data_IF_096635202484
#
_entry.id   IF_096635202484
#
_cell.length_a   1.000
_cell.length_b   1.000
_cell.length_c   1.000
_cell.angle_alpha   90.00
_cell.angle_beta   90.00
_cell.angle_gamma   90.00
#
_symmetry.space_group_name_H-M   'P 1'
#
loop_
_entity.id
_entity.type
_entity.pdbx_description
1 polymer ?
#
# COMPACT_ATOMS: atom_id res chain seq x y z
N UNK A 1 7.36 -14.07 -3.11
CA UNK A 1 6.73 -14.79 -4.48
C UNK A 1 7.79 -16.28 -4.61
N UNK A 2 9.15 -16.29 -4.43
CA UNK A 2 9.83 -17.02 -4.89
C UNK A 2 9.92 -18.51 -3.60
N UNK A 3 10.07 -17.73 -2.47
CA UNK A 3 9.74 -18.72 -1.70
C UNK A 3 8.51 -19.62 -1.48
N UNK A 4 7.12 -19.33 -2.15
CA UNK A 4 6.10 -19.63 -1.96
C UNK A 4 6.46 -21.07 -3.24
N UNK A 5 6.90 -20.84 -4.46
CA UNK A 5 7.28 -22.27 -5.32
C UNK A 5 7.64 -23.24 -4.50
N UNK A 6 8.72 -22.91 -3.55
CA UNK A 6 9.55 -24.24 -2.45
C UNK A 6 8.24 -24.93 -1.51
N UNK A 7 7.63 -24.00 -0.92
CA UNK A 7 6.56 -24.26 0.03
C UNK A 7 5.10 -23.87 0.10
N UNK A 8 4.69 -24.34 -0.84
CA UNK A 8 3.64 -24.05 -1.83
C UNK A 8 2.26 -24.68 -0.49
N UNK A 9 2.95 -25.85 -0.04
CA UNK A 9 1.78 -26.04 0.87
C UNK A 9 1.78 -25.87 2.57
N UNK A 10 2.62 -24.44 2.55
CA UNK A 10 2.71 -24.21 3.78
C UNK A 10 1.67 -23.18 4.63
N UNK A 11 1.43 -23.34 5.04
CA UNK A 11 -0.04 -22.60 5.53
C UNK A 11 0.22 -20.97 5.92
N UNK A 12 1.69 -20.61 6.73
CA UNK A 12 2.50 -19.61 6.83
C UNK A 12 2.76 -18.62 5.86
N UNK A 13 3.24 -19.64 4.85
CA UNK A 13 3.94 -18.94 3.45
C UNK A 13 2.34 -18.71 2.87
N UNK A 14 1.65 -19.10 2.81
CA UNK A 14 0.31 -18.82 1.73
C UNK A 14 -0.37 -17.27 2.63
N UNK A 15 -0.48 -17.56 3.84
CA UNK A 15 -0.85 -16.41 4.66
C UNK A 15 0.27 -15.16 4.28
N UNK A 16 1.36 -15.22 4.54
CA UNK A 16 2.14 -13.96 4.20
C UNK A 16 2.17 -13.38 2.17
N UNK A 17 2.04 -14.81 1.80
CA UNK A 17 2.06 -14.66 0.27
C UNK A 17 0.56 -13.67 -0.07
N UNK A 18 -0.45 -13.99 0.40
CA UNK A 18 -1.90 -13.07 1.02
C UNK A 18 -1.66 -11.79 1.14
N UNK A 19 -0.89 -11.51 2.03
CA UNK A 19 -0.51 -10.32 2.94
C UNK A 19 0.26 -9.60 1.88
N UNK A 20 1.28 -10.31 1.41
CA UNK A 20 2.23 -9.38 0.38
C UNK A 20 1.12 -9.20 -0.50
N UNK A 21 0.22 -9.41 -1.25
CA UNK A 21 -0.82 -9.15 -2.31
C UNK A 21 -1.84 -8.06 -2.36
N UNK A 22 -1.89 -8.16 -0.90
CA UNK A 22 -2.65 -6.60 -0.01
C UNK A 22 -1.96 -5.93 -0.40
N UNK A 23 -0.61 -5.55 -0.30
CA UNK A 23 0.60 -4.88 0.23
C UNK A 23 0.31 -4.48 -1.72
N UNK A 24 0.53 -4.75 -2.58
CA UNK A 24 1.10 -5.09 -3.92
C UNK A 24 0.18 -4.49 -4.30
N UNK A 25 -1.27 -4.80 -3.71
CA UNK A 25 -2.19 -4.12 -4.80
C UNK A 25 -2.28 -2.60 -4.20
N UNK A 26 -2.17 -2.43 -2.98
CA UNK A 26 -2.14 -0.90 -2.67
C UNK A 26 -0.75 -0.42 -3.47
N UNK A 27 0.26 -0.45 -3.33
CA UNK A 27 1.12 0.02 -3.91
C UNK A 27 0.87 0.26 -5.52
N UNK A 28 0.50 -0.74 -6.56
CA UNK A 28 -0.39 -0.74 -7.74
C UNK A 28 -1.21 0.48 -7.81
N UNK A 29 -2.23 0.28 -6.97
CA UNK A 29 -3.41 1.72 -6.92
C UNK A 29 -2.68 2.81 -6.65
N UNK A 30 -1.67 3.02 -5.85
CA UNK A 30 -1.25 4.44 -5.47
C UNK A 30 -0.22 5.06 -6.43
N UNK A 31 0.30 3.70 -6.96
CA UNK A 31 1.49 4.09 -7.83
C UNK A 31 0.47 5.32 -9.43
N UNK A 32 -0.42 4.11 -9.88
CA UNK A 32 -1.40 4.40 -11.07
C UNK A 32 -1.99 5.37 -11.16
N UNK A 33 -2.59 5.84 -9.66
CA UNK A 33 -3.46 7.02 -9.33
C UNK A 33 -2.85 8.16 -8.99
N UNK A 34 -1.84 8.02 -8.03
CA UNK A 34 -1.18 9.10 -7.52
C UNK A 34 0.29 9.76 -7.81
N UNK A 35 1.42 8.92 -8.46
CA UNK A 35 2.19 8.77 -8.43
C UNK A 35 2.23 8.86 -10.21
N UNK A 36 1.95 7.94 -10.64
CA UNK A 36 2.43 7.62 -12.33
C UNK A 36 2.21 8.80 -13.20
N UNK A 37 1.31 10.02 -12.79
CA UNK A 37 1.45 11.04 -13.82
C UNK A 37 2.68 12.27 -13.59
N UNK A 38 3.25 12.06 -12.38
CA UNK A 38 4.50 12.60 -12.29
C UNK A 38 5.95 12.10 -12.76
N UNK A 39 5.90 11.18 -13.22
CA UNK A 39 6.98 10.35 -13.97
C UNK A 39 7.44 10.94 -15.04
N UNK A 40 8.51 11.17 -15.46
CA UNK A 40 8.96 11.60 -16.64
C UNK A 40 9.55 10.25 -17.72
N UNK A 41 8.52 10.26 -18.57
CA UNK A 41 7.90 8.98 -19.34
C UNK A 41 8.15 8.94 -20.66
N UNK A 42 9.47 10.43 -20.92
CA UNK A 42 10.46 10.37 -21.70
C UNK A 42 11.82 9.73 -21.53
N UNK A 43 11.88 9.24 -20.56
CA UNK A 43 13.22 8.41 -20.36
C UNK A 43 12.73 6.93 -20.20
N UNK A 44 12.91 6.62 -21.73
CA UNK A 44 12.37 5.46 -21.71
C UNK A 44 13.02 4.09 -20.48
N UNK A 45 14.24 4.18 -20.36
CA UNK A 45 14.94 3.21 -19.14
C UNK A 45 14.44 3.12 -17.59
N UNK A 46 14.29 4.51 -17.38
CA UNK A 46 13.20 4.43 -16.16
C UNK A 46 11.78 4.37 -16.23
N UNK A 47 11.46 4.45 -17.58
CA UNK A 47 9.97 4.07 -18.06
C UNK A 47 9.67 2.70 -18.19
N UNK A 48 10.65 1.56 -18.49
CA UNK A 48 10.53 0.50 -18.79
C UNK A 48 10.74 -0.28 -16.88
N UNK A 49 12.11 0.28 -15.96
CA UNK A 49 11.74 0.03 -14.81
C UNK A 49 10.80 0.48 -13.92
N UNK A 50 9.69 1.53 -14.38
CA UNK A 50 8.53 1.73 -13.74
C UNK A 50 7.21 0.78 -14.04
N UNK A 51 7.37 0.73 -15.61
CA UNK A 51 6.50 -0.30 -15.57
C UNK A 51 6.82 -1.83 -15.12
N UNK A 52 7.60 -2.45 -15.13
CA UNK A 52 8.13 -3.74 -14.56
C UNK A 52 7.83 -3.77 -13.18
N UNK A 53 8.24 -2.88 -12.21
CA UNK A 53 7.75 -3.06 -10.53
C UNK A 53 6.80 -2.44 -10.72
N UNK A 54 5.66 -1.52 -10.92
CA UNK A 54 4.59 -1.54 -11.39
C UNK A 54 3.19 -1.67 -11.96
N UNK A 55 3.55 -2.36 -12.79
CA UNK A 55 2.69 -3.24 -13.27
C UNK A 55 2.72 -4.54 -13.60
N UNK A 56 3.85 -5.23 -14.03
CA UNK A 56 4.47 -6.65 -14.74
C UNK A 56 4.06 -7.51 -13.28
N UNK A 57 5.05 -6.67 -12.36
CA UNK A 57 5.50 -7.67 -10.70
C UNK A 57 4.26 -7.54 -10.39
N UNK A 58 2.99 -6.76 -9.88
CA UNK A 58 1.81 -6.86 -9.56
C UNK A 58 0.73 -7.69 -10.13
N UNK A 59 0.89 -7.84 -11.56
CA UNK A 59 -0.09 -8.46 -12.12
C UNK A 59 0.42 -9.91 -12.20
N UNK A 60 1.57 -10.34 -12.03
CA UNK A 60 2.41 -11.47 -11.37
C UNK A 60 2.01 -12.16 -10.59
N UNK A 61 1.95 -11.08 -9.14
CA UNK A 61 1.38 -11.61 -7.82
C UNK A 61 -0.08 -11.66 -7.73
N UNK A 62 -1.10 -10.96 -8.71
CA UNK A 62 -2.27 -11.34 -8.76
C UNK A 62 -2.35 -12.73 -9.50
N UNK A 63 -1.68 -13.17 -10.29
CA UNK A 63 -1.88 -14.55 -11.04
C UNK A 63 -1.85 -15.68 -10.68
N UNK A 64 -0.26 -15.21 -9.28
CA UNK A 64 -0.06 -16.23 -8.52
C UNK A 64 -1.29 -16.50 -7.29
N UNK A 65 -1.46 -15.13 -6.79
CA UNK A 65 -2.90 -15.48 -5.80
C UNK A 65 -4.19 -16.45 -6.64
N UNK A 66 -3.83 -16.10 -7.71
CA UNK A 66 -5.28 -16.95 -8.81
C UNK A 66 -5.16 -18.54 -8.38
N UNK A 67 -3.79 -18.53 -8.86
CA UNK A 67 -3.19 -20.39 -8.56
C UNK A 67 -3.27 -20.74 -7.20
N UNK A 68 -2.94 -20.24 -6.31
CA UNK A 68 -3.14 -20.53 -4.88
C UNK A 68 -4.42 -20.34 -4.31
N UNK A 69 -5.32 -20.02 -4.62
CA UNK A 69 -6.43 -19.08 -4.02
C UNK A 69 -7.30 -20.60 -3.02
N UNK A 70 -7.58 -21.73 -3.87
CA UNK A 70 -7.95 -22.91 -2.85
C UNK A 70 -7.20 -23.10 -1.75
N UNK A 71 -6.12 -22.46 -1.52
CA UNK A 71 -5.57 -23.24 -0.23
C UNK A 71 -4.92 -22.01 0.85
N UNK A 72 -5.31 -20.58 0.31
CA UNK A 72 -4.91 -19.29 0.85
C UNK A 72 -6.26 -19.81 2.13
N UNK A 73 -6.20 -19.24 3.19
CA UNK A 73 -7.43 -18.87 4.01
C UNK A 73 -7.33 -17.19 4.76
N UNK A 74 -8.45 -16.88 4.43
CA UNK A 74 -8.87 -15.83 5.15
C UNK A 74 -8.60 -15.20 6.18
N UNK A 75 -7.73 -14.27 6.90
CA UNK A 75 -7.73 -14.14 8.40
C UNK A 75 -7.73 -12.53 8.94
N UNK A 76 -8.82 -11.78 9.04
CA UNK A 76 -9.10 -10.75 8.99
C UNK A 76 -7.31 -10.58 10.05
N UNK A 77 -7.00 -10.81 11.36
CA UNK A 77 -5.83 -10.66 12.00
C UNK A 77 -4.68 -10.19 11.22
N UNK A 78 -4.64 -11.25 10.04
CA UNK A 78 -3.47 -10.88 9.17
C UNK A 78 -3.88 -10.02 8.62
N UNK A 79 -4.62 -9.39 7.98
CA UNK A 79 -4.98 -7.92 7.39
C UNK A 79 -4.63 -6.77 7.78
N UNK A 80 -4.94 -6.94 9.45
CA UNK A 80 -4.86 -6.13 10.26
C UNK A 80 -3.39 -5.66 10.72
N UNK A 81 -2.65 -6.47 10.79
CA UNK A 81 -1.16 -6.29 10.49
C UNK A 81 -0.43 -5.63 8.98
N UNK A 82 -1.34 -6.03 8.48
CA UNK A 82 -0.91 -5.29 6.67
C UNK A 82 -1.78 -3.53 7.17
N UNK A 83 -2.39 -3.34 7.70
CA UNK A 83 -2.95 -1.98 8.33
C UNK A 83 -2.07 -1.16 9.38
N UNK A 84 -1.19 -1.92 9.85
CA UNK A 84 -0.70 -1.46 11.02
C UNK A 84 0.33 -1.04 10.38
N UNK A 85 1.74 -2.15 9.39
CA UNK A 85 2.44 -1.73 8.55
C UNK A 85 2.16 -0.45 7.48
N UNK A 86 0.94 -0.25 6.81
CA UNK A 86 0.82 1.06 6.26
C UNK A 86 0.76 1.94 7.04
N UNK A 87 -0.12 2.26 8.16
CA UNK A 87 -0.08 3.55 9.41
C UNK A 87 1.37 3.23 10.20
N UNK A 88 2.22 2.58 9.97
CA UNK A 88 3.78 3.01 10.54
C UNK A 88 4.14 3.37 9.74
N UNK A 89 3.90 3.33 8.54
CA UNK A 89 4.79 4.20 7.12
C UNK A 89 4.21 5.84 7.37
N UNK A 90 3.31 5.84 7.14
CA UNK A 90 2.50 6.91 7.40
C UNK A 90 2.71 7.84 9.02
N UNK A 91 3.44 7.48 9.69
CA UNK A 91 3.93 7.80 10.94
C UNK A 91 5.46 7.81 10.45
N UNK A 92 5.69 7.12 10.39
CA UNK A 92 7.21 7.23 9.98
C UNK A 92 7.01 8.62 8.74
N UNK A 93 6.50 8.90 7.14
CA UNK A 93 6.85 10.12 7.06
C UNK A 93 6.54 11.04 7.68
N UNK A 94 5.19 11.45 8.33
CA UNK A 94 4.91 12.23 9.42
C UNK A 94 5.85 12.88 10.05
N UNK A 95 6.85 12.03 10.93
CA UNK A 95 7.72 12.22 11.33
C UNK A 95 9.21 13.00 10.74
N UNK A 96 9.31 12.61 9.46
CA UNK A 96 10.45 12.60 8.54
C UNK A 96 9.86 14.21 8.14
N UNK A 97 8.64 14.40 8.08
CA UNK A 97 8.33 15.60 7.34
C UNK A 97 8.39 16.84 8.60
N UNK A 98 7.71 16.52 9.64
CA UNK A 98 8.00 17.35 10.84
C UNK A 98 9.32 18.37 11.49
N UNK A 99 10.23 16.79 11.41
CA UNK A 99 11.73 16.62 11.90
C UNK A 99 12.28 17.74 11.18
N UNK A 100 12.60 17.79 10.07
CA UNK A 100 12.54 18.55 8.69
C UNK A 100 12.40 19.68 8.29
N UNK A 101 11.15 19.87 8.68
CA UNK A 101 10.57 21.03 8.49
C UNK A 101 10.28 22.22 9.68
N UNK A 102 10.89 21.86 10.48
CA UNK A 102 11.38 22.93 11.52
C UNK A 102 11.65 24.49 11.29
N UNK A 103 12.45 24.29 10.40
CA UNK A 103 13.29 25.68 9.68
C UNK A 103 12.43 26.07 8.54
N UNK A 104 11.28 25.93 8.12
CA UNK A 104 10.87 26.64 7.09
C UNK A 104 9.15 26.10 7.81
N UNK A 105 8.88 26.80 8.72
CA UNK A 105 7.89 27.04 9.07
C UNK A 105 7.06 25.80 9.18
N UNK A 106 7.29 24.57 8.89
CA UNK A 106 6.68 23.59 9.07
C UNK A 106 6.08 23.51 6.99
N UNK A 107 6.55 24.51 6.21
CA UNK A 107 5.79 24.71 4.70
C UNK A 107 6.54 23.19 3.89
N UNK A 108 7.76 23.34 4.05
CA UNK A 108 8.48 22.39 3.43
C UNK A 108 9.52 21.66 4.25
N UNK A 109 8.56 20.48 4.50
CA UNK A 109 9.48 19.52 5.69
C UNK A 109 10.20 18.39 3.65
N UNK A 110 11.11 17.38 4.56
CA UNK A 110 10.96 16.29 3.83
C UNK A 110 9.92 15.22 3.39
N UNK A 111 9.44 15.50 1.95
CA UNK A 111 8.47 14.66 1.65
C UNK A 111 9.05 13.11 0.42
N UNK A 112 8.04 12.48 1.12
CA UNK A 112 8.79 10.68 0.65
C UNK A 112 7.75 11.09 -0.97
N UNK A 113 6.56 11.23 -0.30
CA UNK A 113 5.97 11.04 -2.10
C UNK A 113 4.89 12.76 -1.90
N UNK A 114 4.83 12.91 -3.07
CA UNK A 114 4.30 14.36 -3.07
C UNK A 114 2.78 14.51 -2.85
N UNK A 115 1.92 13.53 -2.63
CA UNK A 115 0.77 13.46 -2.58
C UNK A 115 0.17 13.41 -0.60
N UNK A 116 1.21 13.12 -0.12
CA UNK A 116 1.05 12.81 1.48
C UNK A 116 2.43 14.07 1.60
N UNK A 117 1.55 15.44 1.37
CA UNK A 117 2.37 16.50 2.08
C UNK A 117 1.39 16.78 3.44
N UNK A 118 2.08 16.95 4.32
CA UNK A 118 0.83 17.55 5.52
C UNK A 118 0.82 18.74 5.09
N UNK A 119 1.38 19.90 4.60
CA UNK A 119 0.75 21.49 4.40
C UNK A 119 -0.30 21.16 2.73
N UNK A 120 0.21 20.03 2.18
CA UNK A 120 -0.85 20.61 1.20
C UNK A 120 -0.97 19.16 0.23
N UNK A 121 -1.72 18.14 1.10
CA UNK A 121 -2.08 17.02 1.02
C UNK A 121 -2.79 17.12 -0.26
N UNK A 122 -2.63 15.86 -0.97
CA UNK A 122 -3.67 15.08 -2.08
C UNK A 122 -3.23 16.50 -3.30
N UNK A 123 -1.97 17.12 -3.12
CA UNK A 123 -2.07 18.41 -4.31
C UNK A 123 -2.28 19.31 -3.91
N UNK A 124 -2.99 19.71 -2.81
CA UNK A 124 -3.78 20.60 -2.67
C UNK A 124 -2.91 22.16 -2.84
N UNK A 125 -2.79 23.05 -3.40
CA UNK A 125 -1.80 24.33 -3.60
C UNK A 125 -2.33 25.31 -2.20
N UNK A 126 -3.44 25.73 -1.98
CA UNK A 126 -3.42 26.77 -0.82
C UNK A 126 -4.76 26.11 0.50
N UNK A 127 -4.41 25.57 0.83
CA UNK A 127 -5.07 24.86 1.88
C UNK A 127 -5.61 26.23 3.07
N UNK A 128 -6.61 26.45 3.55
CA UNK A 128 -6.69 26.80 4.91
C UNK A 128 -6.42 25.79 5.67
N UNK A 129 -5.83 26.13 7.03
CA UNK A 129 -6.07 24.72 8.00
C UNK A 129 -7.37 24.18 8.22
N UNK A 130 -8.63 24.51 8.56
CA UNK A 130 -9.85 23.64 8.33
C UNK A 130 -9.66 23.28 7.12
N UNK A 131 -9.16 23.07 6.00
CA UNK A 131 -9.22 21.82 4.87
C UNK A 131 -7.89 20.61 5.25
N UNK A 132 -6.90 21.40 5.67
CA UNK A 132 -5.43 20.62 5.49
C UNK A 132 -5.87 19.58 6.16
N UNK A 133 -6.35 20.01 7.63
CA UNK A 133 -6.38 19.09 9.02
C UNK A 133 -7.31 17.67 8.47
N UNK A 134 -8.42 18.38 8.27
CA UNK A 134 -9.16 16.32 8.02
C UNK A 134 -8.80 15.74 6.86
N UNK A 135 -8.18 16.17 5.87
CA UNK A 135 -7.40 15.70 4.56
C UNK A 135 -6.31 14.83 4.76
N UNK A 136 -5.64 15.39 5.99
CA UNK A 136 -4.17 14.48 6.28
C UNK A 136 -5.20 13.17 7.39
N UNK A 137 -6.21 13.37 8.21
CA UNK A 137 -6.99 12.77 9.42
C UNK A 137 -7.68 11.56 8.05
N UNK A 138 -8.11 12.32 6.85
CA UNK A 138 -8.50 10.85 5.78
C UNK A 138 -7.31 10.17 5.24
N UNK A 139 -5.98 10.57 4.69
CA UNK A 139 -4.93 9.90 4.78
C UNK A 139 -5.05 9.34 5.59
N UNK A 140 -5.08 8.76 6.43
CA UNK A 140 -4.44 7.89 8.07
C UNK A 140 -5.85 7.06 8.19
N UNK A 141 -7.18 7.58 7.89
CA UNK A 141 -8.21 6.57 7.81
C UNK A 141 -8.36 5.63 6.71
N UNK A 142 -7.57 6.11 5.30
CA UNK A 142 -7.36 5.60 4.40
C UNK A 142 -6.40 4.10 4.39
N UNK A 143 -5.14 4.91 5.01
CA UNK A 143 -3.78 4.06 5.20
C UNK A 143 -4.50 2.37 6.54
N UNK A 144 -5.38 3.09 7.43
CA UNK A 144 -5.88 1.75 8.06
C UNK A 144 -6.81 1.13 7.17
N UNK A 145 -7.94 1.55 6.49
CA UNK A 145 -9.10 0.63 5.93
C UNK A 145 -8.95 0.25 4.91
N UNK A 146 -7.71 0.62 3.57
CA UNK A 146 -7.05 -0.13 2.58
C UNK A 146 -6.65 -1.54 2.85
N UNK A 147 -6.35 -1.39 3.63
CA UNK A 147 -5.90 -3.16 3.33
C UNK A 147 -6.96 -3.80 3.69
N UNK A 148 -7.65 -3.40 4.40
CA UNK A 148 -8.92 -4.42 4.86
C UNK A 148 -9.72 -4.32 3.69
N UNK A 149 -10.21 -3.37 3.00
CA UNK A 149 -11.11 -3.30 1.63
C UNK A 149 -10.43 -4.31 0.87
N UNK A 150 -8.94 -3.76 0.44
CA UNK A 150 -8.25 -4.84 -0.60
C UNK A 150 -8.23 -6.27 0.03
N UNK A 151 -8.20 -6.31 1.29
CA UNK A 151 -8.48 -7.96 1.82
C UNK A 151 -9.44 -8.56 1.14
N UNK A 152 -10.81 -7.69 1.53
CA UNK A 152 -11.95 -8.27 1.23
C UNK A 152 -12.03 -8.38 -0.11
N UNK A 153 -11.77 -7.48 -1.11
CA UNK A 153 -11.94 -7.28 -2.34
C UNK A 153 -10.95 -8.85 -2.61
N UNK A 154 -10.05 -9.06 -2.78
CA UNK A 154 -9.34 -10.13 -3.24
C UNK A 154 -10.62 -11.34 -2.69
N UNK A 155 -10.57 -11.20 -1.41
CA UNK A 155 -11.01 -12.28 -0.78
C UNK A 155 -12.69 -12.99 -1.50
N UNK A 156 -13.28 -12.26 -1.98
CA UNK A 156 -14.71 -11.90 -2.96
C UNK A 156 -14.16 -12.59 -4.29
N UNK A 157 -13.15 -11.76 -4.89
CA UNK A 157 -12.85 -11.73 -6.48
C UNK A 157 -12.12 -13.13 -6.83
N UNK A 158 -11.65 -13.84 -5.98
CA UNK A 158 -11.00 -14.99 -6.16
C UNK A 158 -11.82 -15.85 -4.71
N UNK A 159 -12.79 -15.68 -4.09
CA UNK A 159 -13.93 -16.52 -3.81
C UNK A 159 -12.77 -17.76 -2.27
N UNK A 160 -11.67 -16.67 -2.23
CA UNK A 160 -11.02 -17.32 -0.83
C UNK A 160 -11.82 -17.67 0.73
N UNK A 161 -11.74 -18.89 0.64
CA UNK A 161 -12.21 -19.07 2.15
C UNK A 161 -12.00 -18.93 3.61
N UNK A 162 -12.98 -18.59 4.28
CA UNK A 162 -12.43 -18.16 5.68
C UNK A 162 -11.42 -19.28 6.56
N UNK A 163 -10.39 -18.70 7.10
CA UNK A 163 -10.27 -19.66 8.74
C UNK A 163 -10.19 -19.40 9.76
N UNK A 164 -10.62 -19.68 10.92
CA UNK A 164 -10.41 -19.75 12.50
C UNK A 164 -8.90 -19.57 12.14
N UNK A 165 -9.06 -18.09 12.66
CA UNK A 165 -7.77 -17.37 13.03
C UNK A 165 -7.23 -17.60 14.69
N UNK A 166 -6.24 -18.50 13.98
CA UNK A 166 -5.41 -19.23 15.18
C UNK A 166 -5.01 -18.21 15.87
N UNK A 167 -4.73 -18.03 17.42
CA UNK A 167 -3.63 -17.87 17.57
C UNK A 167 -2.30 -18.28 17.85
N UNK A 168 -1.26 -17.47 16.70
CA UNK A 168 -0.26 -17.64 16.62
C UNK A 168 1.38 -17.43 17.81
#
# INVERSE_FOLDING_TARGET
MMILSFKYNSEKVLKWTFNAIILITITFLVYWALISWTQKWKDISRSIGSIITHCINPILGFICLFIVRKKVRFCIKSVLLCSILVISYFLFAFIVYFATGANENFKNGAIIYKFLHFYRPFYVKNGQLAIIIPLDIIIFLIGLFVPIAIGYFWKFVYRIQNAKCKKQ
#
